data_IF_959994754116
#
_entry.id   IF_959994754116
#
_cell.length_a   1.000
_cell.length_b   1.000
_cell.length_c   1.000
_cell.angle_alpha   90.00
_cell.angle_beta   90.00
_cell.angle_gamma   90.00
#
_symmetry.space_group_name_H-M   'P 1'
#
loop_
_entity.id
_entity.type
_entity.pdbx_description
1 polymer ?
#
# COMPACT_ATOMS: atom_id res chain seq x y z
N UNK A 1 9.39 55.99 -6.87
CA UNK A 1 8.10 54.77 -6.79
C UNK A 1 9.10 53.47 -7.50
N UNK A 2 10.07 53.66 -8.14
CA UNK A 2 11.06 52.50 -8.86
C UNK A 2 11.28 51.73 -7.17
N UNK A 3 12.07 52.55 -6.55
CA UNK A 3 12.88 51.81 -5.33
C UNK A 3 11.69 51.19 -4.34
N UNK A 4 10.64 51.49 -4.21
CA UNK A 4 9.59 50.96 -3.45
C UNK A 4 9.25 49.46 -3.57
N UNK A 5 8.97 49.56 -5.19
CA UNK A 5 8.46 48.33 -6.08
C UNK A 5 9.17 47.27 -6.06
N UNK A 6 11.34 47.77 -6.00
CA UNK A 6 12.35 46.91 -5.96
C UNK A 6 12.17 46.34 -4.29
N UNK A 7 12.04 47.11 -3.56
CA UNK A 7 11.76 46.79 -1.62
C UNK A 7 11.06 45.69 -1.56
N UNK A 8 9.72 45.96 -2.03
CA UNK A 8 8.36 44.93 -1.73
C UNK A 8 8.61 43.85 -2.56
N UNK A 9 9.28 44.05 -3.80
CA UNK A 9 10.00 42.65 -4.55
C UNK A 9 10.73 41.72 -3.96
N UNK A 10 11.92 42.25 -2.85
CA UNK A 10 12.54 41.48 -2.49
C UNK A 10 12.09 41.04 -1.37
N UNK A 11 11.05 41.69 -0.58
CA UNK A 11 11.00 40.90 0.62
C UNK A 11 9.71 40.12 0.13
N UNK A 12 9.40 40.23 -1.08
CA UNK A 12 8.37 39.03 -1.35
C UNK A 12 9.41 38.00 -1.57
N UNK A 13 10.12 38.02 -2.37
CA UNK A 13 10.89 36.80 -2.62
C UNK A 13 11.30 36.40 -1.57
N UNK A 14 11.95 36.78 -0.42
CA UNK A 14 12.32 36.16 0.58
C UNK A 14 11.46 35.59 1.62
N UNK A 15 10.03 36.09 1.99
CA UNK A 15 9.24 35.58 2.27
C UNK A 15 8.69 34.28 1.34
N UNK A 16 8.93 34.23 -0.02
CA UNK A 16 8.62 33.17 -0.49
C UNK A 16 9.98 31.58 -0.49
N UNK A 17 10.74 31.84 -0.75
CA UNK A 17 12.44 31.30 -0.24
C UNK A 17 12.21 30.94 1.19
N UNK A 18 11.90 31.69 1.81
CA UNK A 18 11.70 30.80 3.33
C UNK A 18 10.62 30.05 3.39
N UNK A 19 9.11 30.34 3.11
CA UNK A 19 8.04 29.59 2.37
C UNK A 19 8.96 27.93 1.81
N UNK A 20 9.58 28.15 1.03
CA UNK A 20 10.19 26.96 0.12
C UNK A 20 10.61 25.87 0.69
N UNK A 21 11.32 26.70 1.68
CA UNK A 21 12.38 26.32 3.08
C UNK A 21 11.86 25.15 3.90
N UNK A 22 10.59 26.14 4.23
CA UNK A 22 10.04 25.21 5.21
C UNK A 22 9.49 23.79 4.81
N UNK A 23 8.45 24.40 3.63
CA UNK A 23 7.70 23.23 2.81
C UNK A 23 8.53 22.31 2.69
N UNK A 24 9.74 22.42 2.42
CA UNK A 24 10.93 21.19 1.71
C UNK A 24 11.23 20.62 2.91
N UNK A 25 12.10 21.15 4.23
CA UNK A 25 12.11 20.36 5.06
C UNK A 25 11.72 19.60 6.29
N UNK A 26 10.14 20.85 6.63
CA UNK A 26 9.31 20.53 7.63
C UNK A 26 8.18 19.90 6.98
N UNK A 27 7.42 20.18 6.12
CA UNK A 27 6.52 20.01 5.58
C UNK A 27 4.99 20.94 6.69
N UNK A 28 3.54 20.02 6.13
CA UNK A 28 2.31 20.18 6.28
C UNK A 28 1.46 19.32 7.00
N UNK A 29 1.15 19.32 8.31
CA UNK A 29 0.38 17.95 8.49
C UNK A 29 -1.47 18.50 8.24
N UNK A 30 -2.36 18.20 7.85
CA UNK A 30 -3.51 18.02 7.71
C UNK A 30 -4.62 17.29 7.60
N UNK A 31 -5.78 17.31 7.95
CA UNK A 31 -6.87 16.63 7.62
C UNK A 31 -7.81 16.75 6.76
N UNK A 32 -7.58 18.21 6.31
CA UNK A 32 -8.26 18.39 5.39
C UNK A 32 -8.89 17.88 4.11
N UNK A 33 -7.88 16.90 3.40
CA UNK A 33 -8.27 16.46 2.62
C UNK A 33 -9.16 14.71 2.99
N UNK A 34 -9.10 14.45 3.91
CA UNK A 34 -9.62 13.64 4.37
C UNK A 34 -10.81 13.23 3.73
N UNK A 35 -11.75 14.02 3.91
CA UNK A 35 -13.02 14.11 3.36
C UNK A 35 -13.13 13.48 1.47
N UNK A 36 -12.59 14.40 0.88
CA UNK A 36 -12.09 14.26 -0.51
C UNK A 36 -12.08 13.28 -1.08
N UNK A 37 -10.87 12.12 -0.51
CA UNK A 37 -10.25 11.13 -0.18
C UNK A 37 -11.51 10.02 -0.20
N UNK A 38 -11.93 10.23 1.23
CA UNK A 38 -13.21 9.34 1.04
C UNK A 38 -14.52 9.50 0.39
N UNK A 39 -14.77 10.52 -0.02
CA UNK A 39 -16.11 10.43 -1.20
C UNK A 39 -15.11 10.02 -2.89
N UNK A 40 -13.96 9.95 -3.02
CA UNK A 40 -13.69 9.22 -4.54
C UNK A 40 -13.44 7.93 -4.26
N UNK A 41 -13.14 7.79 -3.05
CA UNK A 41 -13.32 6.17 -2.67
C UNK A 41 -14.68 5.19 -2.81
N UNK A 42 -15.46 6.11 -2.15
CA UNK A 42 -17.01 5.76 -2.00
C UNK A 42 -17.57 5.28 -3.63
N UNK A 43 -16.99 6.47 -4.72
CA UNK A 43 -17.48 6.23 -6.02
C UNK A 43 -16.84 4.56 -6.60
N UNK A 44 -15.68 4.53 -6.30
CA UNK A 44 -15.06 3.13 -6.38
C UNK A 44 -16.24 2.27 -5.37
N UNK A 45 -16.26 2.19 -4.40
CA UNK A 45 -16.90 0.97 -4.04
C UNK A 45 -17.36 1.96 -2.63
N UNK A 46 -18.98 2.09 -2.53
CA UNK A 46 -19.92 2.59 -1.57
C UNK A 46 -19.67 1.67 -0.45
N UNK A 47 -19.35 0.63 -0.22
CA UNK A 47 -19.07 0.41 1.26
C UNK A 47 -17.63 0.76 1.65
N UNK A 48 -16.68 1.02 0.72
CA UNK A 48 -15.44 1.40 1.45
C UNK A 48 -15.21 2.48 1.81
N UNK A 49 -14.91 1.97 3.35
CA UNK A 49 -14.55 3.61 3.96
C UNK A 49 -13.18 3.49 4.67
N UNK A 50 -12.41 4.77 4.50
CA UNK A 50 -10.82 4.76 4.87
C UNK A 50 -10.88 5.64 6.30
N UNK A 51 -10.13 5.59 7.18
CA UNK A 51 -10.01 6.85 8.81
C UNK A 51 -8.59 6.78 8.03
N UNK A 52 -8.69 7.96 8.10
CA UNK A 52 -7.17 8.64 7.69
C UNK A 52 -6.93 9.81 9.33
N UNK A 53 -5.85 9.78 9.44
CA UNK A 53 -5.42 10.91 10.49
C UNK A 53 -4.96 11.99 9.96
N UNK A 54 -4.27 12.75 10.29
CA UNK A 54 -3.34 14.08 9.76
C UNK A 54 -2.32 13.10 8.37
N UNK A 55 -2.44 14.10 7.30
CA UNK A 55 -1.58 13.45 6.23
C UNK A 55 -0.27 14.93 6.03
N UNK A 56 0.73 14.32 6.31
CA UNK A 56 1.76 14.86 6.29
C UNK A 56 2.28 15.15 5.05
N UNK A 57 2.50 16.57 3.83
CA UNK A 57 2.74 16.82 2.99
C UNK A 57 4.11 17.74 2.88
N UNK A 58 5.11 16.96 2.31
CA UNK A 58 6.60 17.27 2.07
C UNK A 58 6.72 17.86 0.63
N UNK A 59 7.22 19.04 0.65
CA UNK A 59 7.65 19.73 -1.02
C UNK A 59 9.19 19.12 -1.34
N UNK A 60 8.54 18.49 -2.26
CA UNK A 60 10.36 18.42 -3.35
C UNK A 60 10.62 19.15 -4.22
N UNK A 61 10.90 20.46 -4.07
CA UNK A 61 10.96 21.54 -5.19
C UNK A 61 11.95 21.85 -6.37
N UNK A 62 12.91 20.58 -5.91
CA UNK A 62 14.09 20.12 -7.43
C UNK A 62 13.02 19.08 -9.04
N UNK A 63 12.12 18.42 -7.70
CA UNK A 63 11.79 17.67 -8.74
C UNK A 63 10.36 17.99 -8.95
N UNK A 64 9.54 19.27 -8.43
CA UNK A 64 8.43 19.91 -8.61
C UNK A 64 7.24 18.69 -7.71
N UNK A 65 7.30 17.98 -6.73
CA UNK A 65 6.52 17.22 -6.27
C UNK A 65 6.13 17.13 -4.75
N UNK A 66 5.29 16.78 -4.70
CA UNK A 66 4.64 16.72 -3.21
C UNK A 66 4.73 15.15 -2.67
N UNK A 67 5.56 14.69 -1.72
CA UNK A 67 5.81 13.72 -0.81
C UNK A 67 4.32 14.16 0.30
N UNK A 68 3.36 13.12 0.28
CA UNK A 68 2.21 12.82 1.00
C UNK A 68 2.58 11.68 1.91
N UNK A 69 2.33 11.42 3.10
CA UNK A 69 2.45 10.21 4.13
C UNK A 69 1.21 10.35 4.91
N UNK A 70 0.68 9.21 5.45
CA UNK A 70 -0.39 9.19 6.66
C UNK A 70 0.06 7.84 7.32
N UNK A 71 -0.75 7.72 8.78
CA UNK A 71 0.14 6.76 9.78
C UNK A 71 -1.36 6.05 10.22
N UNK A 72 -1.07 4.93 10.16
CA UNK A 72 -2.03 4.53 11.52
C UNK A 72 -4.28 4.53 11.02
N UNK A 73 -3.86 4.26 9.12
CA UNK A 73 -5.18 3.89 8.88
C UNK A 73 -6.03 2.82 9.04
N UNK A 74 -7.24 3.04 9.19
CA UNK A 74 -7.95 1.57 9.18
C UNK A 74 -8.64 1.91 7.50
N UNK A 75 -9.00 0.47 6.80
CA UNK A 75 -9.71 0.56 5.80
C UNK A 75 -10.93 -0.22 5.96
N UNK A 76 -12.21 0.00 5.69
CA UNK A 76 -13.21 -0.86 6.38
C UNK A 76 -13.58 -1.00 4.99
N UNK A 77 -14.52 -1.95 4.47
CA UNK A 77 -15.32 -2.46 4.03
C UNK A 77 -16.41 -3.70 4.04
N UNK A 78 -17.67 -3.31 4.05
CA UNK A 78 -18.76 -3.89 5.33
C UNK A 78 -18.47 -3.68 6.31
N UNK A 79 -18.46 -4.97 6.57
CA UNK A 79 -17.76 -5.19 8.69
C UNK A 79 -16.55 -5.57 8.61
N UNK A 80 -15.84 -5.27 7.67
CA UNK A 80 -14.13 -6.46 7.54
C UNK A 80 -13.71 -4.60 7.67
N UNK A 81 -12.37 -4.81 8.71
CA UNK A 81 -11.70 -3.88 8.70
C UNK A 81 -10.06 -4.53 8.61
N UNK A 82 -9.46 -3.72 8.09
CA UNK A 82 -7.69 -3.67 7.92
C UNK A 82 -7.15 -2.66 8.54
N UNK A 83 -5.99 -2.99 9.11
CA UNK A 83 -5.13 -1.86 9.36
C UNK A 83 -4.05 -1.83 8.55
N UNK A 84 -3.86 -0.84 8.46
CA UNK A 84 -2.15 -0.54 7.75
C UNK A 84 -1.69 0.30 8.73
N UNK A 85 -0.34 0.24 8.53
CA UNK A 85 0.80 0.98 9.15
C UNK A 85 1.09 2.31 8.44
N UNK A 86 1.29 2.26 7.41
CA UNK A 86 1.23 3.85 6.45
C UNK A 86 1.02 3.54 5.12
N UNK A 87 0.44 4.61 4.38
CA UNK A 87 0.77 4.91 3.27
C UNK A 87 1.30 5.69 2.77
N UNK A 88 2.43 5.88 1.76
CA UNK A 88 3.31 6.92 1.11
C UNK A 88 2.76 7.28 -0.25
N UNK A 89 2.56 8.05 -0.99
CA UNK A 89 2.38 8.33 -1.87
C UNK A 89 3.30 9.94 -2.55
N UNK A 90 3.65 9.96 -3.84
CA UNK A 90 4.26 11.56 -4.65
C UNK A 90 3.08 12.16 -5.33
N UNK A 91 2.63 13.07 -5.30
CA UNK A 91 1.84 13.98 -6.55
C UNK A 91 2.84 15.06 -6.94
N UNK A 92 2.91 15.16 -8.45
CA UNK A 92 3.39 15.96 -9.53
C UNK A 92 2.60 16.74 -9.45
N UNK A 93 3.21 18.19 -9.02
CA UNK A 93 2.65 19.74 -9.56
C UNK A 93 2.26 19.65 -10.93
N UNK A 94 3.45 19.46 -12.00
CA UNK A 94 3.50 19.67 -12.75
C UNK A 94 2.70 18.99 -13.73
N UNK A 95 2.18 17.43 -13.25
CA UNK A 95 1.10 16.57 -13.69
C UNK A 95 -0.32 17.36 -13.89
N UNK A 96 -0.35 18.21 -12.67
CA UNK A 96 -1.54 19.20 -12.59
C UNK A 96 -2.14 20.13 -13.43
N UNK A 97 -0.81 20.87 -14.17
CA UNK A 97 -1.46 22.10 -14.97
C UNK A 97 -1.41 21.71 -16.42
N UNK A 98 -0.74 20.00 -16.81
CA UNK A 98 -0.79 19.50 -17.91
C UNK A 98 -2.05 18.42 -18.10
N UNK A 99 -2.84 18.89 -16.80
CA UNK A 99 -4.04 18.04 -16.78
C UNK A 99 -4.37 16.01 -16.90
N UNK A 100 -2.78 15.98 -16.24
CA UNK A 100 -2.15 14.45 -16.14
C UNK A 100 -2.69 14.05 -14.89
N UNK A 101 -2.66 12.31 -15.04
CA UNK A 101 -2.87 12.01 -13.53
C UNK A 101 -1.45 12.48 -12.51
N UNK A 102 -2.20 12.92 -11.60
CA UNK A 102 -0.78 13.69 -10.94
C UNK A 102 -0.52 12.66 -9.68
N UNK A 103 -0.91 11.55 -9.43
CA UNK A 103 -0.50 10.86 -8.59
C UNK A 103 0.51 10.03 -9.00
N UNK A 104 1.72 9.82 -8.82
CA UNK A 104 3.22 8.64 -9.49
C UNK A 104 3.52 7.76 -8.87
N UNK A 105 3.61 7.38 -7.46
CA UNK A 105 3.36 6.19 -7.01
C UNK A 105 2.22 6.05 -6.03
N UNK A 106 2.20 4.59 -5.80
CA UNK A 106 1.12 4.48 -4.00
C UNK A 106 1.91 3.14 -3.23
N UNK A 107 2.72 3.84 -1.84
CA UNK A 107 3.58 2.98 -1.39
C UNK A 107 2.47 2.56 0.33
N UNK A 108 1.76 1.16 0.26
CA UNK A 108 1.47 0.82 1.45
C UNK A 108 1.88 -0.34 1.97
N UNK A 109 2.49 0.08 3.72
CA UNK A 109 2.50 -0.54 4.45
C UNK A 109 1.81 -1.44 5.49
N UNK A 110 1.04 -2.63 6.02
CA UNK A 110 0.48 -3.56 5.98
C UNK A 110 0.80 -3.26 7.97
N UNK A 111 -0.12 -3.30 9.05
CA UNK A 111 0.47 -3.72 10.01
C UNK A 111 0.25 -5.07 9.86
N UNK A 112 0.43 -6.05 11.13
CA UNK A 112 -0.02 -7.43 10.82
C UNK A 112 -1.07 -7.68 11.14
N UNK A 113 -1.79 -8.82 9.91
CA UNK A 113 -2.76 -9.03 9.57
C UNK A 113 -3.40 -10.30 10.22
N UNK A 114 -4.02 -10.61 10.72
CA UNK A 114 -4.75 -12.16 10.23
C UNK A 114 -4.93 -12.78 9.15
N UNK A 115 -4.34 -13.69 8.81
CA UNK A 115 -4.97 -13.70 7.36
C UNK A 115 -6.01 -14.68 7.07
N UNK A 116 -7.01 -15.46 8.38
CA UNK A 116 -8.34 -15.09 7.61
C UNK A 116 -9.05 -13.65 7.26
N UNK A 117 -8.58 -12.78 8.37
CA UNK A 117 -9.10 -11.79 8.80
C UNK A 117 -8.46 -10.36 6.83
N UNK A 118 -7.55 -11.10 6.71
CA UNK A 118 -7.53 -10.22 5.18
C UNK A 118 -8.22 -11.22 4.08
N UNK A 119 -8.22 -12.56 4.39
CA UNK A 119 -8.73 -13.25 2.72
C UNK A 119 -10.79 -12.77 3.16
N UNK A 120 -11.36 -12.25 4.69
CA UNK A 120 -12.37 -12.20 4.52
C UNK A 120 -12.81 -10.76 3.84
N UNK A 121 -11.51 -9.85 4.36
CA UNK A 121 -11.33 -8.66 3.53
C UNK A 121 -11.72 -8.30 2.28
N UNK A 122 -10.41 -9.20 1.07
CA UNK A 122 -10.58 -9.35 0.09
C UNK A 122 -12.42 -10.08 -0.50
N UNK A 123 -12.95 -10.87 -0.05
CA UNK A 123 -13.95 -11.33 -0.33
C UNK A 123 -14.90 -10.48 -0.43
N UNK A 124 -15.08 -9.07 0.65
CA UNK A 124 -16.07 -7.91 0.33
C UNK A 124 -16.16 -7.22 -0.94
N UNK A 125 -15.00 -7.53 -1.99
CA UNK A 125 -14.72 -7.10 -3.29
C UNK A 125 -15.23 -8.34 -4.24
N UNK A 126 -14.39 -9.36 -3.85
CA UNK A 126 -14.38 -10.40 -4.99
C UNK A 126 -14.83 -12.24 -3.90
N UNK A 127 -16.33 -12.24 -4.45
CA UNK A 127 -16.57 -13.11 -3.43
C UNK A 127 -16.23 -14.80 -4.42
N UNK A 128 -15.36 -15.32 -4.47
CA UNK A 128 -15.02 -16.19 -5.25
C UNK A 128 -14.99 -17.63 -4.12
N UNK A 129 -15.61 -18.28 -4.60
CA UNK A 129 -15.32 -19.61 -4.17
C UNK A 129 -13.98 -20.31 -3.21
N UNK A 130 -13.24 -20.29 -4.34
CA UNK A 130 -11.44 -20.63 -4.01
C UNK A 130 -11.07 -19.60 -2.70
N UNK A 131 -11.80 -18.36 -2.34
CA UNK A 131 -11.40 -17.82 -1.02
C UNK A 131 -12.33 -18.30 0.34
N UNK A 132 -13.01 -19.02 -0.01
CA UNK A 132 -13.79 -19.77 1.11
C UNK A 132 -13.24 -20.78 1.60
N UNK A 133 -12.64 -21.32 0.27
CA UNK A 133 -11.85 -22.74 0.43
C UNK A 133 -10.58 -22.34 1.52
N UNK A 134 -9.96 -21.60 0.79
CA UNK A 134 -8.18 -21.02 1.35
C UNK A 134 -8.85 -20.65 2.75
N UNK A 135 -9.92 -19.94 3.15
CA UNK A 135 -9.95 -19.89 4.76
C UNK A 135 -10.31 -20.67 5.23
N UNK A 136 -11.03 -21.83 5.09
CA UNK A 136 -11.21 -23.02 5.34
C UNK A 136 -10.21 -23.60 6.28
N UNK A 137 -9.24 -23.88 5.18
CA UNK A 137 -7.85 -24.68 5.29
C UNK A 137 -6.95 -23.72 6.52
N UNK A 138 -6.83 -22.46 6.53
CA UNK A 138 -6.44 -21.89 7.04
C UNK A 138 -6.62 -21.92 8.72
N UNK A 139 -5.96 -21.89 10.00
CA UNK A 139 -6.51 -22.33 10.93
C UNK A 139 -5.96 -20.97 11.81
N UNK A 140 -4.92 -20.31 11.92
CA UNK A 140 -4.15 -19.02 12.32
C UNK A 140 -3.08 -18.55 11.39
N UNK A 141 -2.83 -17.39 11.46
CA UNK A 141 -1.44 -17.02 10.86
C UNK A 141 -1.62 -15.44 10.70
N UNK A 142 -0.62 -14.91 10.42
CA UNK A 142 -0.37 -13.31 10.31
C UNK A 142 0.80 -13.32 8.95
N UNK A 143 0.03 -12.18 8.49
CA UNK A 143 0.88 -11.19 7.11
C UNK A 143 1.29 -9.99 7.91
N UNK A 144 2.06 -9.13 7.25
CA UNK A 144 2.70 -8.21 7.20
C UNK A 144 2.95 -8.14 5.61
N UNK A 145 2.98 -6.96 5.12
CA UNK A 145 2.77 -6.54 3.67
C UNK A 145 3.37 -4.85 3.32
N UNK A 146 4.33 -4.82 2.68
CA UNK A 146 4.64 -3.51 1.76
C UNK A 146 4.42 -3.83 -0.16
N UNK A 147 3.56 -2.64 -0.28
CA UNK A 147 2.99 -3.22 -1.68
C UNK A 147 3.79 -1.53 -2.26
N UNK A 148 4.30 -1.97 -3.57
CA UNK A 148 4.73 -0.43 -4.11
C UNK A 148 4.27 -0.63 -5.52
N UNK A 149 3.30 0.28 -5.96
CA UNK A 149 2.75 0.97 -6.95
C UNK A 149 2.60 1.89 -7.46
N UNK A 150 3.14 1.59 -9.10
CA UNK A 150 3.37 3.23 -9.64
C UNK A 150 2.14 3.38 -11.06
N UNK A 151 1.93 4.54 -11.33
CA UNK A 151 1.18 5.16 -12.19
C UNK A 151 1.93 5.44 -13.46
N UNK A 152 1.28 5.30 -14.77
CA UNK A 152 1.41 6.16 -15.71
C UNK A 152 0.54 7.48 -16.09
N UNK A 153 1.12 8.48 -17.10
CA UNK A 153 0.35 10.02 -16.94
C UNK A 153 -0.93 9.82 -17.12
N UNK A 154 -1.88 8.59 -17.17
CA UNK A 154 -3.18 8.81 -17.81
C UNK A 154 -3.68 7.64 -16.71
N UNK A 155 -2.93 7.79 -15.49
CA UNK A 155 -3.06 7.10 -14.40
C UNK A 155 -3.40 5.69 -14.09
N UNK A 156 -3.01 4.81 -15.02
CA UNK A 156 -2.65 3.21 -15.28
C UNK A 156 -1.49 2.96 -14.36
N UNK A 157 -2.02 1.42 -13.66
CA UNK A 157 -0.88 1.03 -13.22
C UNK A 157 -0.27 0.46 -13.88
N UNK A 158 1.15 0.63 -13.47
CA UNK A 158 2.42 -0.22 -14.58
C UNK A 158 2.36 -1.68 -13.99
N UNK A 159 3.29 -2.47 -15.14
CA UNK A 159 3.49 -3.39 -15.14
C UNK A 159 4.89 -3.67 -14.14
N UNK A 160 4.93 -2.93 -12.99
CA UNK A 160 6.10 -2.88 -12.33
C UNK A 160 5.77 -2.80 -10.73
N UNK A 161 4.45 -3.17 -10.60
CA UNK A 161 4.38 -3.67 -8.69
C UNK A 161 5.16 -4.58 -8.43
N UNK A 162 4.89 -4.25 -7.08
CA UNK A 162 6.21 -5.19 -5.87
C UNK A 162 5.12 -4.94 -5.01
N UNK A 163 5.13 -6.64 -3.94
CA UNK A 163 4.72 -7.02 -2.96
C UNK A 163 5.55 -7.42 -2.09
N UNK A 164 6.40 -6.98 -1.24
CA UNK A 164 7.37 -7.73 -0.40
C UNK A 164 6.58 -8.12 0.89
N UNK A 165 6.63 -8.84 1.95
CA UNK A 165 6.23 -9.60 3.08
C UNK A 165 6.65 -10.32 3.65
N UNK A 166 6.19 -11.24 4.99
CA UNK A 166 6.54 -11.98 5.39
C UNK A 166 4.94 -12.94 5.89
N UNK A 167 5.18 -13.90 6.11
CA UNK A 167 3.47 -15.09 7.17
C UNK A 167 4.91 -15.59 8.18
N UNK A 168 3.80 -15.22 8.74
CA UNK A 168 4.26 -15.92 10.46
C UNK A 168 3.48 -16.84 11.17
N UNK A 169 3.85 -17.60 11.82
CA UNK A 169 2.83 -18.59 12.59
C UNK A 169 1.57 -18.73 12.17
N UNK A 170 1.75 -19.68 10.73
CA UNK A 170 0.97 -19.66 10.24
C UNK A 170 0.33 -21.38 10.37
N UNK A 171 -0.62 -21.82 10.66
CA UNK A 171 -1.18 -23.27 10.12
C UNK A 171 -2.43 -23.14 9.70
N UNK A 172 -2.39 -24.34 8.70
CA UNK A 172 -2.73 -25.30 7.78
C UNK A 172 -3.25 -25.95 7.99
N UNK A 173 -4.69 -26.45 7.79
CA UNK A 173 -5.01 -28.31 7.92
C UNK A 173 -5.81 -28.32 6.56
N UNK A 174 -5.40 -29.35 6.17
CA UNK A 174 -6.04 -29.91 4.74
C UNK A 174 -6.86 -30.97 5.04
N UNK A 175 -7.85 -30.64 5.41
CA UNK A 175 -9.25 -31.58 5.72
C UNK A 175 -8.96 -32.56 7.20
N UNK A 176 -8.03 -32.12 8.07
CA UNK A 176 -8.15 -32.75 9.03
C UNK A 176 -7.18 -34.12 8.83
N UNK A 177 -6.28 -34.02 7.96
CA UNK A 177 -5.22 -35.21 7.38
C UNK A 177 -3.78 -34.52 6.88
N UNK A 178 -3.47 -33.50 6.97
CA UNK A 178 -2.16 -32.91 7.28
C UNK A 178 -2.41 -31.77 7.53
N UNK A 179 -1.85 -31.55 8.73
CA UNK A 179 -1.27 -30.50 9.47
C UNK A 179 -0.05 -29.92 9.37
N UNK A 180 0.21 -28.49 8.78
CA UNK A 180 0.94 -27.81 8.57
C UNK A 180 0.75 -26.97 9.89
N UNK A 181 1.52 -26.99 10.77
CA UNK A 181 2.02 -26.04 12.07
C UNK A 181 3.50 -25.02 11.49
N UNK A 182 3.77 -24.12 12.32
CA UNK A 182 4.67 -23.05 12.16
C UNK A 182 5.19 -22.61 10.74
N UNK A 183 4.39 -22.37 9.84
CA UNK A 183 4.60 -21.70 8.08
C UNK A 183 4.92 -20.62 8.35
N UNK A 184 6.51 -20.36 8.22
CA UNK A 184 6.88 -18.98 8.22
C UNK A 184 7.71 -18.82 7.07
N UNK A 185 7.74 -17.44 6.02
CA UNK A 185 8.45 -17.54 4.95
C UNK A 185 8.50 -15.86 4.89
N UNK A 186 9.61 -15.29 4.02
CA UNK A 186 9.63 -14.04 3.41
C UNK A 186 8.82 -14.12 1.76
N UNK A 187 8.24 -12.99 1.40
CA UNK A 187 8.04 -13.40 0.07
C UNK A 187 7.95 -12.01 -0.69
N UNK A 188 8.47 -12.40 -1.78
CA UNK A 188 8.48 -11.22 -2.79
C UNK A 188 8.25 -11.73 -4.01
N UNK A 189 6.91 -10.69 -4.22
CA UNK A 189 6.29 -10.70 -5.22
C UNK A 189 6.29 -9.46 -6.48
N UNK A 190 6.85 -9.73 -7.69
CA UNK A 190 7.09 -8.49 -9.00
C UNK A 190 6.50 -9.27 -9.97
N UNK A 191 5.43 -8.67 -10.94
CA UNK A 191 4.67 -8.68 -11.89
C UNK A 191 4.36 -10.10 -12.23
N UNK A 192 5.21 -11.10 -12.72
CA UNK A 192 4.96 -13.09 -13.00
C UNK A 192 5.88 -13.90 -12.17
N UNK A 193 6.41 -12.98 -11.24
CA UNK A 193 7.70 -13.68 -10.34
C UNK A 193 7.41 -13.45 -9.17
N UNK A 194 7.47 -14.59 -8.14
CA UNK A 194 6.82 -15.04 -7.06
C UNK A 194 8.25 -15.74 -6.34
N UNK A 195 8.69 -15.21 -5.63
CA UNK A 195 9.53 -15.29 -4.61
C UNK A 195 9.61 -15.75 -3.20
N UNK A 196 10.03 -16.99 -2.66
CA UNK A 196 9.61 -16.95 -1.42
C UNK A 196 11.15 -17.15 -0.55
N UNK A 197 11.75 -17.27 0.60
CA UNK A 197 12.69 -17.11 1.01
C UNK A 197 12.75 -17.48 2.78
N UNK A 198 13.95 -18.18 2.98
CA UNK A 198 13.43 -18.40 4.31
C UNK A 198 12.59 -19.22 5.60
N UNK A 199 12.07 -20.22 4.34
CA UNK A 199 11.11 -21.10 4.20
C UNK A 199 11.16 -22.29 5.24
N UNK A 200 10.22 -22.05 6.87
CA UNK A 200 9.79 -23.17 7.99
C UNK A 200 8.41 -23.45 7.42
N UNK A 201 8.61 -24.82 7.88
CA UNK A 201 7.31 -25.25 8.08
C UNK A 201 7.65 -26.74 9.09
N UNK A 202 6.35 -27.16 9.64
CA UNK A 202 6.43 -28.16 10.74
C UNK A 202 5.10 -28.78 9.99
N UNK A 203 5.27 -30.13 9.66
CA UNK A 203 4.75 -31.05 9.03
C UNK A 203 4.41 -32.04 9.90
N UNK A 204 4.04 -32.13 10.88
CA UNK A 204 3.63 -33.35 11.90
C UNK A 204 4.73 -33.01 12.95
N UNK A 205 5.63 -34.11 12.62
CA UNK A 205 7.04 -34.75 13.41
C UNK A 205 8.00 -33.69 12.47
N UNK A 206 7.87 -33.77 11.06
CA UNK A 206 8.90 -33.31 9.98
C UNK A 206 9.33 -31.67 10.18
N UNK A 207 10.13 -31.22 10.23
CA UNK A 207 10.37 -29.92 10.07
C UNK A 207 11.07 -29.44 8.69
N UNK A 208 10.28 -29.18 7.53
CA UNK A 208 10.75 -29.00 5.98
C UNK A 208 11.36 -27.44 6.08
N UNK A 209 12.39 -27.41 5.66
CA UNK A 209 13.40 -26.28 5.57
C UNK A 209 13.73 -25.46 3.94
N UNK A 210 13.41 -24.65 3.76
CA UNK A 210 13.94 -24.48 2.32
C UNK A 210 14.44 -22.77 2.11
N UNK A 211 15.37 -22.68 1.97
CA UNK A 211 16.30 -21.12 1.45
C UNK A 211 15.47 -20.04 0.49
N UNK A 212 15.20 -20.95 -0.89
CA UNK A 212 14.56 -20.39 -1.61
C UNK A 212 13.56 -20.81 -2.26
N UNK A 213 12.31 -20.90 -2.19
CA UNK A 213 11.71 -21.08 -4.09
C UNK A 213 11.16 -20.20 -5.11
N UNK A 214 11.68 -19.98 -6.30
CA UNK A 214 11.27 -19.12 -7.04
C UNK A 214 10.06 -19.78 -7.98
N UNK A 215 8.52 -19.26 -8.11
CA UNK A 215 7.88 -19.41 -8.85
C UNK A 215 7.72 -18.41 -10.36
N UNK A 216 7.54 -18.83 -11.40
CA UNK A 216 7.37 -17.85 -12.62
C UNK A 216 6.29 -17.98 -13.42
N UNK A 217 5.12 -17.52 -13.99
CA UNK A 217 4.03 -17.49 -14.36
C UNK A 217 4.53 -17.37 -16.25
N UNK A 218 3.90 -18.80 -16.53
CA UNK A 218 4.42 -18.79 -18.40
C UNK A 218 3.33 -18.40 -18.84
N UNK A 219 1.80 -18.65 -18.46
CA UNK A 219 0.97 -18.28 -19.32
C UNK A 219 0.07 -17.66 -18.55
N UNK A 220 -0.73 -16.73 -19.01
CA UNK A 220 -1.56 -15.65 -18.27
C UNK A 220 -3.22 -16.50 -17.72
N UNK A 221 -3.37 -17.74 -17.82
CA UNK A 221 -4.73 -18.44 -17.80
C UNK A 221 -5.11 -18.92 -16.22
N UNK A 222 -4.54 -18.87 -15.20
CA UNK A 222 -4.93 -19.18 -14.12
C UNK A 222 -6.07 -18.33 -13.22
N UNK A 223 -6.65 -17.12 -13.86
CA UNK A 223 -7.01 -16.41 -12.86
C UNK A 223 -8.30 -15.54 -13.93
N UNK A 224 -9.24 -16.33 -14.07
CA UNK A 224 -10.48 -15.94 -14.28
C UNK A 224 -11.55 -16.59 -13.10
#
# INVERSE_FOLDING_TARGET
MKILIYRVFIIFFIILTISIVYLSTIGIETNRFNNQISDELKKINKNLIIELKKIKIVLNPLELKLKIKTYGIKVKNKDKIIELDNIQSKISINSYFENKFILTDLNISTKAIEIKNLISFVRTFRNDPKLYIIKKLIKKGYLIADIKLEFDSNGKLKNNYSIKGMVRESKIDFFNRYNLSNINFLFNISDKVFNFQDIGVSLNNTKLLSKKIDIKKIRDDFFY
#
